data_IF_909490251335
#
_entry.id   IF_909490251335
#
_cell.length_a   1.000
_cell.length_b   1.000
_cell.length_c   1.000
_cell.angle_alpha   90.00
_cell.angle_beta   90.00
_cell.angle_gamma   90.00
#
_symmetry.space_group_name_H-M   'P 1'
#
loop_
_entity.id
_entity.type
_entity.pdbx_description
1 polymer ?
#
# COMPACT_ATOMS: atom_id res chain seq x y z
N UNK A 1 20.32 -69.69 -25.94
CA UNK A 1 19.36 -68.85 -24.33
C UNK A 1 19.05 -67.57 -24.65
N UNK A 2 19.91 -67.25 -25.99
CA UNK A 2 19.51 -65.29 -26.14
C UNK A 2 18.20 -65.08 -26.34
N UNK A 3 17.68 -66.11 -27.33
CA UNK A 3 16.36 -65.27 -28.10
C UNK A 3 15.03 -65.33 -27.13
N UNK A 4 14.97 -66.27 -26.20
CA UNK A 4 13.57 -66.15 -24.63
C UNK A 4 13.95 -64.97 -23.78
N UNK A 5 15.19 -64.35 -24.12
CA UNK A 5 16.02 -63.16 -23.30
C UNK A 5 15.68 -62.24 -23.56
N UNK A 6 15.72 -61.89 -24.98
CA UNK A 6 15.28 -60.57 -25.67
C UNK A 6 13.70 -60.17 -25.79
N UNK A 7 13.06 -61.35 -26.05
CA UNK A 7 11.29 -61.83 -25.94
C UNK A 7 10.72 -61.07 -24.47
N UNK A 8 11.19 -61.50 -23.46
CA UNK A 8 11.31 -61.30 -22.19
C UNK A 8 11.58 -59.48 -21.94
N UNK A 9 12.62 -59.10 -22.12
CA UNK A 9 13.17 -57.88 -21.93
C UNK A 9 12.50 -56.43 -23.27
N UNK A 10 12.13 -56.99 -24.44
CA UNK A 10 11.66 -56.01 -25.02
C UNK A 10 10.34 -55.45 -24.53
N UNK A 11 9.23 -56.32 -23.91
CA UNK A 11 7.51 -55.76 -23.18
C UNK A 11 8.37 -55.01 -22.01
N UNK A 12 9.48 -55.24 -21.37
CA UNK A 12 9.26 -54.64 -20.22
C UNK A 12 9.99 -52.77 -20.58
N UNK A 13 11.09 -53.08 -21.58
CA UNK A 13 11.79 -52.28 -21.97
C UNK A 13 10.09 -50.86 -23.04
N UNK A 14 9.70 -51.62 -23.25
CA UNK A 14 8.10 -50.47 -23.75
C UNK A 14 7.48 -50.24 -22.62
N UNK A 15 6.93 -50.95 -21.60
CA UNK A 15 6.39 -50.73 -20.42
C UNK A 15 6.89 -49.39 -19.47
N UNK A 16 8.07 -49.77 -19.37
CA UNK A 16 9.56 -48.45 -18.88
C UNK A 16 9.50 -47.16 -19.40
N UNK A 17 9.39 -47.62 -21.03
CA UNK A 17 9.13 -46.27 -21.68
C UNK A 17 8.13 -45.62 -22.20
N UNK A 18 6.66 -46.35 -21.44
CA UNK A 18 5.60 -45.66 -21.41
C UNK A 18 5.59 -45.13 -20.34
N UNK A 19 5.66 -45.79 -18.88
CA UNK A 19 6.03 -45.49 -17.96
C UNK A 19 6.44 -44.04 -17.82
N UNK A 20 7.63 -43.63 -18.40
CA UNK A 20 8.55 -42.35 -18.34
C UNK A 20 8.28 -41.81 -19.31
N UNK A 21 7.35 -41.68 -20.33
CA UNK A 21 6.84 -40.68 -21.02
C UNK A 21 5.29 -40.50 -20.71
N UNK A 22 4.65 -41.24 -19.50
CA UNK A 22 3.54 -40.81 -18.91
C UNK A 22 3.86 -40.01 -17.98
N UNK A 23 5.18 -40.42 -17.12
CA UNK A 23 5.74 -39.13 -16.15
C UNK A 23 6.19 -38.09 -16.83
N UNK A 24 7.32 -38.20 -17.62
CA UNK A 24 6.94 -36.53 -18.75
C UNK A 24 5.87 -35.88 -18.83
N UNK A 25 5.31 -36.65 -19.52
CA UNK A 25 3.91 -35.88 -20.07
C UNK A 25 2.63 -35.23 -18.40
N UNK A 26 3.24 -35.78 -17.36
CA UNK A 26 2.17 -35.47 -16.37
C UNK A 26 3.30 -34.41 -15.57
N UNK A 27 4.47 -34.52 -15.86
CA UNK A 27 5.17 -33.40 -14.92
C UNK A 27 5.28 -32.17 -15.99
N UNK A 28 5.30 -31.74 -17.02
CA UNK A 28 5.16 -31.16 -18.41
C UNK A 28 4.40 -30.34 -18.02
N UNK A 29 3.11 -30.53 -17.71
CA UNK A 29 2.00 -29.90 -17.22
C UNK A 29 1.64 -28.73 -15.94
N UNK A 30 3.41 -29.17 -15.03
CA UNK A 30 2.70 -28.34 -13.69
C UNK A 30 3.28 -27.05 -14.19
N UNK A 31 4.17 -27.15 -15.15
CA UNK A 31 4.96 -24.96 -15.42
C UNK A 31 4.04 -24.46 -15.89
N UNK A 32 2.93 -24.95 -16.80
CA UNK A 32 1.93 -23.64 -17.04
C UNK A 32 1.13 -23.34 -16.04
N UNK A 33 0.47 -24.10 -14.86
CA UNK A 33 -0.25 -23.65 -13.98
C UNK A 33 0.42 -22.64 -13.11
N UNK A 34 1.88 -22.75 -12.52
CA UNK A 34 2.72 -22.10 -12.27
C UNK A 34 3.54 -20.64 -13.09
N UNK A 35 3.26 -20.94 -14.20
CA UNK A 35 3.65 -19.43 -15.24
C UNK A 35 2.59 -18.33 -14.89
N UNK A 36 0.83 -19.05 -14.44
CA UNK A 36 0.04 -18.12 -15.00
C UNK A 36 -0.52 -17.38 -13.24
N UNK A 37 0.79 -18.04 -12.16
CA UNK A 37 0.57 -16.77 -11.25
C UNK A 37 1.87 -16.10 -11.25
N UNK A 38 2.39 -15.75 -11.73
CA UNK A 38 3.70 -14.69 -11.87
C UNK A 38 3.33 -13.71 -11.35
N UNK A 39 3.94 -12.45 -10.42
CA UNK A 39 3.51 -11.69 -10.18
C UNK A 39 4.45 -10.40 -10.32
N UNK A 40 4.17 -8.87 -10.68
CA UNK A 40 4.98 -8.10 -11.23
C UNK A 40 4.46 -6.73 -9.80
N UNK A 41 5.81 -6.12 -9.55
CA UNK A 41 5.18 -5.48 -8.44
C UNK A 41 6.10 -3.91 -8.67
N UNK A 42 5.78 -2.82 -8.28
CA UNK A 42 6.06 -1.51 -8.48
C UNK A 42 6.29 -0.65 -7.27
N UNK A 43 6.74 -0.01 -6.38
CA UNK A 43 6.54 0.78 -5.13
C UNK A 43 7.64 1.12 -4.70
N UNK A 44 7.34 1.74 -3.61
CA UNK A 44 8.43 2.15 -2.78
C UNK A 44 7.48 3.60 -1.54
N UNK A 45 8.53 3.89 -0.96
CA UNK A 45 7.81 4.78 0.18
C UNK A 45 8.74 5.43 1.13
N UNK A 46 8.35 6.32 2.29
CA UNK A 46 8.67 6.34 3.67
C UNK A 46 7.85 7.10 4.32
N UNK A 47 7.70 6.28 5.49
CA UNK A 47 6.21 6.96 6.83
C UNK A 47 7.30 8.04 7.27
N UNK A 48 8.11 8.85 6.60
CA UNK A 48 8.62 9.93 7.17
C UNK A 48 7.93 10.93 7.21
N UNK A 49 7.71 12.24 7.75
CA UNK A 49 7.06 13.19 7.12
C UNK A 49 7.82 14.20 6.00
N UNK A 50 7.06 14.72 5.31
CA UNK A 50 7.93 15.36 4.58
C UNK A 50 8.54 16.68 5.50
N UNK A 51 9.90 17.13 5.06
CA UNK A 51 10.43 18.35 6.27
C UNK A 51 10.07 18.83 5.13
N UNK A 52 8.78 20.04 5.86
CA UNK A 52 8.69 21.68 5.54
C UNK A 52 9.98 22.20 5.79
N UNK A 53 10.98 22.40 4.56
CA UNK A 53 11.39 23.35 4.58
C UNK A 53 11.47 24.91 5.05
N UNK A 54 11.02 25.21 6.28
CA UNK A 54 10.76 26.04 7.01
C UNK A 54 11.77 26.98 6.61
N UNK A 55 11.60 28.12 5.50
CA UNK A 55 12.17 29.14 5.36
C UNK A 55 12.22 30.00 6.20
N UNK A 56 13.61 29.88 7.17
CA UNK A 56 13.68 30.86 8.32
C UNK A 56 14.13 32.19 7.27
N UNK A 57 13.19 32.82 7.27
CA UNK A 57 13.28 34.46 6.71
C UNK A 57 14.59 34.84 7.02
N UNK A 58 15.40 35.47 6.65
CA UNK A 58 17.24 35.70 6.97
C UNK A 58 16.80 36.82 7.55
N UNK A 59 16.20 36.92 8.83
CA UNK A 59 16.42 38.32 9.53
C UNK A 59 17.80 38.75 9.37
N UNK A 60 17.68 40.07 8.38
CA UNK A 60 18.91 41.06 8.03
C UNK A 60 18.85 41.89 9.18
N UNK A 61 19.86 41.85 9.97
CA UNK A 61 20.14 42.45 11.00
C UNK A 61 20.60 43.97 10.26
N UNK A 62 20.18 44.64 10.73
CA UNK A 62 21.14 46.48 9.94
C UNK A 62 22.20 46.46 10.49
N UNK A 63 23.47 46.96 10.28
CA UNK A 63 24.46 47.20 11.09
C UNK A 63 24.17 48.75 11.55
N UNK A 64 23.86 48.89 12.45
CA UNK A 64 24.80 49.64 13.70
C UNK A 64 24.15 49.60 14.55
N UNK A 65 25.79 50.21 15.36
CA UNK A 65 26.37 51.52 15.28
C UNK A 65 25.76 52.25 16.83
N UNK A 66 27.03 52.01 17.58
CA UNK A 66 27.10 52.79 18.57
C UNK A 66 26.40 52.50 20.15
N UNK A 67 26.34 52.56 20.85
CA UNK A 67 26.37 53.59 22.34
C UNK A 67 25.60 52.75 23.86
N UNK A 68 26.64 53.02 24.30
CA UNK A 68 26.07 53.34 26.31
C UNK A 68 25.32 51.59 26.62
N UNK A 69 26.61 51.55 27.88
CA UNK A 69 26.46 51.18 28.79
C UNK A 69 25.75 52.24 29.82
N UNK A 70 25.08 51.16 30.24
CA UNK A 70 24.08 51.56 31.63
C UNK A 70 23.70 50.36 32.76
N UNK A 71 24.16 50.38 33.77
CA UNK A 71 24.08 49.46 34.55
C UNK A 71 22.69 50.25 35.92
N UNK A 72 21.70 49.32 35.76
CA UNK A 72 20.65 49.38 36.91
C UNK A 72 20.66 48.55 38.14
N UNK A 73 20.85 49.35 39.23
CA UNK A 73 21.26 48.76 40.11
C UNK A 73 20.08 47.85 40.98
N UNK A 74 19.98 47.05 41.73
CA UNK A 74 19.37 46.54 42.57
C UNK A 74 18.24 47.17 43.60
N UNK A 75 17.21 46.96 43.37
CA UNK A 75 16.16 46.99 44.50
C UNK A 75 14.67 45.70 44.93
N UNK A 76 14.44 45.42 45.46
CA UNK A 76 14.09 45.53 46.84
C UNK A 76 12.84 46.05 46.90
N UNK A 77 12.14 44.88 46.85
CA UNK A 77 10.56 45.35 46.93
C UNK A 77 9.82 44.25 47.99
N UNK A 78 10.22 45.00 48.81
CA UNK A 78 9.63 43.58 50.23
C UNK A 78 7.90 44.41 50.32
N UNK A 79 7.00 43.47 50.02
CA UNK A 79 5.59 43.12 50.48
C UNK A 79 5.58 42.20 52.00
N UNK A 80 4.78 42.51 53.39
CA UNK A 80 5.15 41.88 54.44
C UNK A 80 3.94 40.86 54.25
N UNK A 81 4.44 39.45 53.98
CA UNK A 81 3.47 38.51 54.40
C UNK A 81 3.99 37.93 56.23
N UNK A 82 3.19 38.89 56.84
CA UNK A 82 2.53 38.31 57.97
C UNK A 82 1.89 37.08 57.99
N UNK A 83 2.36 35.92 58.59
CA UNK A 83 1.62 34.76 58.63
C UNK A 83 1.22 34.76 60.08
N UNK A 84 0.22 34.93 60.41
CA UNK A 84 -0.28 34.76 62.23
C UNK A 84 -0.50 32.91 62.32
N UNK A 85 0.22 32.28 62.58
CA UNK A 85 -0.16 31.09 62.65
C UNK A 85 -1.01 31.37 64.30
N UNK A 86 -2.16 31.31 64.17
CA UNK A 86 -3.05 30.83 65.68
C UNK A 86 -4.29 31.05 65.67
N UNK A 87 -5.33 30.71 66.02
CA UNK A 87 -5.36 29.20 66.50
C UNK A 87 -6.84 29.14 66.71
N UNK A 88 -7.50 27.67 66.60
CA UNK A 88 -8.64 27.29 67.55
C UNK A 88 -10.28 27.70 66.59
N UNK A 89 -10.85 26.39 66.39
CA UNK A 89 -12.31 26.64 66.15
C UNK A 89 -13.12 25.99 65.22
N UNK A 90 -13.32 24.86 64.47
CA UNK A 90 -14.64 24.17 63.92
C UNK A 90 -14.63 24.57 62.40
N UNK A 91 -14.78 23.68 61.81
CA UNK A 91 -15.44 23.33 60.47
C UNK A 91 -15.04 23.29 59.35
N UNK A 92 -14.82 21.97 58.76
CA UNK A 92 -14.87 21.87 57.70
C UNK A 92 -15.50 22.49 56.42
N UNK A 93 -14.79 23.72 56.18
CA UNK A 93 -15.49 23.81 54.79
C UNK A 93 -14.95 25.77 54.71
N UNK A 94 -14.03 26.11 54.86
CA UNK A 94 -13.78 27.96 55.04
C UNK A 94 -13.21 27.89 53.60
N UNK A 95 -12.19 27.76 52.74
CA UNK A 95 -11.53 27.43 52.06
C UNK A 95 -10.56 26.98 51.70
N UNK A 96 -10.49 25.40 51.80
CA UNK A 96 -9.89 24.40 51.32
C UNK A 96 -10.44 23.42 50.78
N UNK A 97 -11.55 23.49 50.96
CA UNK A 97 -12.98 22.43 50.36
C UNK A 97 -13.41 23.82 48.76
N UNK A 98 -13.23 24.74 49.29
CA UNK A 98 -13.48 25.69 47.69
C UNK A 98 -12.41 25.39 46.69
N UNK A 99 -10.98 25.63 47.30
CA UNK A 99 -9.88 25.01 46.53
C UNK A 99 -10.25 23.98 45.81
N UNK A 100 -9.92 22.87 46.62
CA UNK A 100 -10.12 21.39 46.06
C UNK A 100 -11.32 21.36 44.70
N UNK A 101 -12.54 22.16 44.88
CA UNK A 101 -13.94 22.42 44.23
C UNK A 101 -13.31 22.74 43.42
N UNK A 102 -12.25 23.99 43.09
CA UNK A 102 -12.26 24.59 41.96
C UNK A 102 -11.16 23.52 41.33
N UNK A 103 -10.26 23.20 41.90
CA UNK A 103 -8.83 22.48 41.32
C UNK A 103 -9.84 21.40 40.52
N UNK A 104 -10.72 20.53 40.97
CA UNK A 104 -11.56 19.60 40.45
C UNK A 104 -12.61 20.04 38.94
N UNK A 105 -13.21 20.51 39.54
CA UNK A 105 -14.23 21.90 38.65
C UNK A 105 -13.22 22.30 37.05
N UNK A 106 -12.04 22.82 37.58
CA UNK A 106 -10.85 23.46 36.08
C UNK A 106 -10.50 22.04 35.54
N UNK A 107 -9.83 20.84 36.41
CA UNK A 107 -9.81 19.71 35.68
C UNK A 107 -11.07 18.63 35.06
N UNK A 108 -12.07 18.86 35.38
CA UNK A 108 -13.23 18.32 34.80
C UNK A 108 -13.50 19.18 33.15
N UNK A 109 -13.90 20.62 33.58
CA UNK A 109 -13.37 21.18 32.43
C UNK A 109 -12.51 21.56 31.54
N UNK A 110 -10.98 21.27 31.97
CA UNK A 110 -10.15 20.94 30.98
C UNK A 110 -10.20 19.31 29.99
N UNK A 111 -10.48 18.47 30.96
CA UNK A 111 -10.92 16.99 30.26
C UNK A 111 -11.96 17.03 29.50
N UNK A 112 -13.19 17.15 29.80
CA UNK A 112 -14.13 18.08 28.85
C UNK A 112 -14.04 18.98 27.93
N UNK A 113 -13.09 19.66 27.67
CA UNK A 113 -12.55 20.47 26.65
C UNK A 113 -11.90 19.70 25.27
N UNK A 114 -11.25 18.57 26.13
CA UNK A 114 -10.13 17.57 25.52
C UNK A 114 -10.93 16.27 24.73
N UNK A 115 -11.73 16.04 25.34
CA UNK A 115 -12.90 15.19 24.98
C UNK A 115 -14.05 15.66 24.15
N UNK A 116 -14.48 16.89 23.93
CA UNK A 116 -15.25 17.85 23.42
C UNK A 116 -14.62 18.34 21.93
N UNK A 117 -13.57 18.95 21.78
CA UNK A 117 -12.61 19.10 21.17
C UNK A 117 -11.80 18.49 20.09
N UNK A 118 -12.54 17.12 19.77
CA UNK A 118 -11.31 16.37 18.76
C UNK A 118 -11.34 16.66 17.67
N UNK A 119 -10.94 18.31 17.53
CA UNK A 119 -10.29 19.06 16.35
C UNK A 119 -9.55 20.07 16.40
N UNK A 120 -9.37 20.39 17.17
CA UNK A 120 -8.49 21.76 17.61
C UNK A 120 -6.84 21.52 17.72
N UNK A 121 -5.79 21.80 16.96
CA UNK A 121 -4.44 22.82 17.54
C UNK A 121 -3.84 21.98 18.50
N UNK A 122 -3.23 20.68 18.19
CA UNK A 122 -1.96 20.07 19.42
C UNK A 122 -0.60 20.78 18.64
N UNK A 123 -0.69 22.20 19.97
CA UNK A 123 0.54 22.26 19.99
C UNK A 123 1.53 21.50 21.03
N UNK A 124 2.29 20.44 20.95
CA UNK A 124 2.58 19.21 21.57
C UNK A 124 3.57 19.22 20.63
N UNK A 125 5.45 18.82 20.25
CA UNK A 125 6.22 18.14 19.49
C UNK A 125 6.24 16.43 20.02
N UNK A 126 4.94 16.15 19.55
CA UNK A 126 4.89 14.77 18.93
C UNK A 126 3.97 14.49 17.55
N UNK A 127 4.74 14.97 16.65
CA UNK A 127 3.47 15.21 15.46
C UNK A 127 3.24 13.96 14.93
N UNK A 128 1.74 13.08 15.32
CA UNK A 128 1.45 11.60 14.62
C UNK A 128 0.52 12.16 13.92
N UNK A 129 0.07 12.41 12.67
CA UNK A 129 -1.18 12.50 11.79
C UNK A 129 -1.52 11.49 11.26
N UNK A 130 -2.99 11.41 11.09
CA UNK A 130 -3.82 11.04 10.80
C UNK A 130 -3.17 9.78 8.94
N UNK A 131 -3.04 8.84 8.89
CA UNK A 131 -2.97 8.34 7.86
C UNK A 131 -4.09 7.33 6.50
N UNK A 132 -4.24 7.47 5.63
CA UNK A 132 -5.16 6.74 4.84
C UNK A 132 -4.58 5.81 4.10
N UNK A 133 -4.48 4.54 4.38
CA UNK A 133 -4.14 3.65 3.58
C UNK A 133 -5.32 3.15 2.88
N UNK A 134 -5.46 2.96 1.51
CA UNK A 134 -6.29 2.68 0.38
C UNK A 134 -5.61 1.46 -0.21
N UNK A 135 -6.85 0.20 -0.76
CA UNK A 135 -6.38 -0.13 -1.52
C UNK A 135 -7.69 -0.31 -2.53
N UNK A 136 -7.17 -0.18 -4.31
CA UNK A 136 -7.90 -0.30 -5.15
C UNK A 136 -7.27 -1.54 -6.01
N UNK A 137 -8.52 -2.38 -6.14
CA UNK A 137 -7.82 -3.38 -6.86
C UNK A 137 -9.23 -3.30 -8.14
N UNK A 138 -8.61 -3.53 -9.22
CA UNK A 138 -9.07 -3.58 -10.73
C UNK A 138 -9.23 -5.23 -11.35
N UNK A 139 -10.28 -5.97 -11.33
CA UNK A 139 -10.05 -7.03 -12.18
C UNK A 139 -10.42 -6.82 -13.86
N UNK A 140 -9.42 -7.71 -14.68
CA UNK A 140 -9.43 -6.89 -16.05
C UNK A 140 -9.63 -8.43 -16.87
N UNK A 141 -10.14 -7.91 -18.03
CA UNK A 141 -10.26 -9.24 -18.76
C UNK A 141 -8.99 -9.71 -20.18
N UNK A 142 -8.96 -10.58 -20.31
CA UNK A 142 -7.35 -10.65 -21.17
C UNK A 142 -7.37 -10.04 -22.26
N UNK A 143 -8.18 -9.75 -22.46
CA UNK A 143 -8.15 -9.00 -23.52
C UNK A 143 -7.18 -7.19 -23.33
N UNK A 144 -7.30 -7.15 -22.44
CA UNK A 144 -6.16 -6.20 -21.87
C UNK A 144 -4.88 -6.87 -21.53
N UNK A 145 -4.23 -7.72 -22.43
CA UNK A 145 -2.93 -8.00 -22.47
C UNK A 145 -1.70 -7.34 -22.76
N UNK A 146 -2.26 -6.20 -23.56
CA UNK A 146 -1.55 -4.95 -23.60
C UNK A 146 -1.11 -4.15 -22.23
N UNK A 147 -1.92 -4.35 -21.24
CA UNK A 147 -1.42 -3.65 -19.91
C UNK A 147 -0.28 -4.11 -19.51
N UNK A 148 -0.05 -5.34 -19.51
CA UNK A 148 1.08 -6.11 -18.95
C UNK A 148 2.62 -5.85 -19.36
N UNK A 149 2.85 -5.72 -20.67
CA UNK A 149 3.92 -4.92 -21.12
C UNK A 149 4.32 -3.30 -21.21
N UNK A 150 2.81 -2.39 -20.74
CA UNK A 150 3.12 -1.13 -19.96
C UNK A 150 3.24 -1.03 -18.90
N UNK A 151 2.72 -1.97 -17.81
CA UNK A 151 3.12 -2.01 -16.48
C UNK A 151 4.36 -2.52 -16.33
N UNK A 152 4.97 -3.37 -17.09
CA UNK A 152 6.71 -3.80 -16.70
C UNK A 152 7.15 -2.29 -17.44
N UNK A 153 6.80 -1.91 -18.04
CA UNK A 153 8.09 -0.16 -18.79
C UNK A 153 7.71 0.31 -18.14
N UNK A 154 7.16 0.81 -17.08
CA UNK A 154 6.51 1.53 -16.17
C UNK A 154 7.50 0.92 -14.53
N UNK A 155 7.68 0.06 -14.35
CA UNK A 155 8.59 -0.70 -13.64
C UNK A 155 9.70 -0.34 -13.87
N UNK A 156 10.36 -0.94 -15.14
CA UNK A 156 11.31 -0.80 -15.47
C UNK A 156 11.97 0.53 -15.40
N UNK A 157 11.32 2.04 -15.65
CA UNK A 157 12.20 3.18 -15.97
C UNK A 157 11.84 3.88 -14.44
N UNK A 158 10.89 3.66 -13.62
CA UNK A 158 10.52 4.28 -12.53
C UNK A 158 11.15 4.71 -11.72
N UNK A 159 11.35 6.29 -11.10
CA UNK A 159 12.16 5.90 -9.56
C UNK A 159 11.27 6.09 -8.31
N UNK A 160 11.39 4.91 -7.79
CA UNK A 160 10.30 4.67 -6.37
C UNK A 160 10.95 5.14 -5.26
N UNK A 161 12.09 6.41 -5.47
CA UNK A 161 12.75 6.63 -4.41
C UNK A 161 11.98 8.23 -4.14
N UNK A 162 12.09 8.80 -5.04
CA UNK A 162 11.53 10.31 -4.94
C UNK A 162 9.96 10.06 -4.56
N UNK A 163 9.43 11.12 -3.62
CA UNK A 163 7.65 11.38 -3.61
C UNK A 163 7.60 12.00 -5.30
N UNK A 164 8.10 12.51 -6.34
CA UNK A 164 7.84 12.92 -7.44
C UNK A 164 7.52 11.55 -8.39
N UNK A 165 8.74 11.01 -8.61
CA UNK A 165 8.75 9.62 -9.04
C UNK A 165 7.76 8.43 -8.52
N UNK A 166 6.92 8.71 -6.95
CA UNK A 166 6.13 7.87 -6.98
C UNK A 166 4.62 8.41 -7.44
N UNK A 167 4.63 9.77 -7.26
CA UNK A 167 3.46 10.28 -7.54
C UNK A 167 3.34 10.10 -9.43
N UNK A 168 4.40 9.80 -10.51
CA UNK A 168 4.46 9.81 -11.75
C UNK A 168 3.98 8.24 -12.07
N UNK A 169 4.07 7.37 -11.05
CA UNK A 169 4.21 5.87 -11.00
C UNK A 169 2.67 5.79 -10.86
N UNK A 170 2.08 6.54 -9.98
CA UNK A 170 0.81 6.52 -9.74
C UNK A 170 -0.13 6.94 -10.64
N UNK A 171 0.13 7.94 -11.67
CA UNK A 171 -0.61 8.75 -12.52
C UNK A 171 -0.38 7.68 -14.06
N UNK A 172 0.80 7.25 -13.84
CA UNK A 172 1.29 6.36 -15.24
C UNK A 172 0.22 5.50 -15.16
N UNK A 173 -0.06 4.78 -14.23
CA UNK A 173 -1.01 3.64 -14.06
C UNK A 173 -2.26 3.54 -13.77
N UNK A 174 -2.32 4.72 -13.13
CA UNK A 174 -4.09 5.29 -13.38
C UNK A 174 -4.48 6.05 -14.50
N UNK A 175 -3.89 5.99 -15.10
CA UNK A 175 -4.09 6.37 -17.08
C UNK A 175 -4.28 5.01 -17.77
N UNK A 176 -3.18 4.68 -17.35
CA UNK A 176 -3.16 3.14 -18.28
C UNK A 176 -4.42 2.49 -17.91
N UNK A 177 -4.81 2.41 -17.01
CA UNK A 177 -6.12 1.84 -16.79
C UNK A 177 -7.82 2.49 -16.95
N UNK A 178 -7.48 3.47 -16.78
CA UNK A 178 -8.39 4.79 -17.62
C UNK A 178 -8.23 4.90 -19.08
N UNK A 179 -7.64 4.25 -20.17
CA UNK A 179 -7.18 4.19 -21.19
C UNK A 179 -8.23 2.72 -21.34
N UNK A 180 -7.97 2.10 -20.73
CA UNK A 180 -8.93 0.49 -21.47
C UNK A 180 -9.85 0.04 -20.39
N UNK A 181 -10.89 0.83 -20.20
CA UNK A 181 -12.51 0.97 -19.56
C UNK A 181 -13.47 0.09 -19.72
N UNK A 182 -13.18 -0.58 -20.58
CA UNK A 182 -13.89 -1.72 -21.41
C UNK A 182 -13.38 -2.88 -21.25
N UNK A 183 -12.22 -3.46 -20.60
CA UNK A 183 -11.82 -4.08 -19.87
C UNK A 183 -11.99 -4.59 -18.64
N UNK A 184 -12.30 -3.15 -18.04
CA UNK A 184 -12.71 -3.51 -16.24
C UNK A 184 -13.88 -3.98 -16.15
N UNK A 185 -14.15 -5.35 -15.08
CA UNK A 185 -15.02 -5.54 -15.25
C UNK A 185 -15.05 -6.35 -13.61
N UNK A 186 -14.00 -6.35 -13.18
CA UNK A 186 -14.39 -6.06 -11.48
C UNK A 186 -13.83 -5.24 -10.68
N UNK A 187 -14.01 -5.04 -9.51
CA UNK A 187 -13.14 -3.69 -8.95
C UNK A 187 -13.31 -4.01 -7.38
N UNK A 188 -13.00 -3.39 -6.22
CA UNK A 188 -12.70 -3.61 -4.73
C UNK A 188 -11.87 -2.09 -4.52
N UNK A 189 -12.59 -1.45 -3.70
CA UNK A 189 -11.85 -0.07 -2.96
C UNK A 189 -11.98 -0.97 -1.27
N UNK A 190 -10.80 -0.29 -1.06
CA UNK A 190 -11.01 -0.39 0.76
C UNK A 190 -9.48 0.49 1.40
N UNK A 191 -10.14 1.23 2.52
CA UNK A 191 -9.64 2.12 3.24
C UNK A 191 -9.15 2.15 4.26
N UNK A 192 -8.31 2.21 5.26
CA UNK A 192 -8.35 2.34 6.60
C UNK A 192 -7.35 3.44 7.04
N UNK A 193 -8.20 3.88 8.24
CA UNK A 193 -6.94 5.16 8.82
C UNK A 193 -6.66 4.98 9.97
N UNK A 194 -5.00 4.98 9.73
CA UNK A 194 -4.42 4.94 10.73
C UNK A 194 -3.32 5.67 11.18
N UNK A 195 -2.77 6.18 12.74
CA UNK A 195 -2.21 6.77 13.05
C UNK A 195 -0.20 6.07 12.19
N UNK A 196 0.33 7.48 11.66
CA UNK A 196 1.41 7.65 10.87
C UNK A 196 2.63 6.60 11.35
N UNK A 197 2.35 6.41 12.83
CA UNK A 197 3.24 5.41 13.65
C UNK A 197 2.98 4.10 13.42
N UNK A 198 1.68 3.39 13.09
CA UNK A 198 0.92 2.38 12.87
C UNK A 198 0.78 2.19 11.22
N UNK A 199 0.82 2.94 10.54
CA UNK A 199 0.25 3.43 8.86
C UNK A 199 1.41 2.28 8.57
N UNK A 200 2.66 2.55 8.86
CA UNK A 200 3.67 1.38 7.86
C UNK A 200 3.71 0.28 8.10
N UNK A 201 2.95 -0.49 9.37
CA UNK A 201 2.62 -1.58 9.30
C UNK A 201 1.50 -2.48 9.29
N UNK A 202 1.06 -0.82 8.99
CA UNK A 202 -0.38 -1.71 8.12
C UNK A 202 -0.57 -1.81 6.90
N UNK A 203 -0.10 -0.82 5.97
CA UNK A 203 0.42 -0.63 4.61
C UNK A 203 1.83 -2.23 4.28
N UNK A 204 2.58 -2.15 5.06
CA UNK A 204 2.92 -3.31 4.53
C UNK A 204 2.64 -4.19 4.68
N UNK A 205 1.80 -4.88 5.54
CA UNK A 205 0.57 -6.10 5.60
C UNK A 205 -0.31 -5.95 4.97
N UNK A 206 -0.82 -5.46 4.61
CA UNK A 206 -1.82 -5.24 3.21
C UNK A 206 -0.87 -5.96 2.03
N UNK A 207 -0.22 -4.87 2.04
CA UNK A 207 1.16 -5.48 0.65
C UNK A 207 1.72 -6.73 0.54
N UNK A 208 2.05 -7.69 1.52
CA UNK A 208 2.52 -8.59 2.18
C UNK A 208 1.51 -9.78 1.59
N UNK A 209 -0.30 -9.53 2.38
CA UNK A 209 -1.15 -10.13 1.79
C UNK A 209 -1.16 -10.58 0.42
N UNK A 210 -1.46 -9.35 -0.69
CA UNK A 210 -1.25 -9.31 -1.63
C UNK A 210 -0.39 -9.69 -2.45
N UNK A 211 0.85 -9.69 -1.84
CA UNK A 211 1.91 -10.55 -2.63
C UNK A 211 2.06 -12.02 -2.02
N UNK A 212 1.40 -12.49 -1.25
CA UNK A 212 1.71 -13.89 -0.47
C UNK A 212 0.56 -14.91 -1.60
N UNK A 213 0.34 -14.09 -1.90
CA UNK A 213 -0.85 -14.45 -3.67
C UNK A 213 -0.09 -14.96 -4.71
N UNK A 214 0.80 -14.47 -4.74
CA UNK A 214 1.64 -14.69 -6.16
C UNK A 214 2.76 -16.28 -6.12
N UNK A 215 2.23 -16.84 -6.81
CA UNK A 215 3.54 -17.65 -6.90
C UNK A 215 5.08 -17.82 -7.09
N UNK A 216 5.00 -16.34 -7.76
CA UNK A 216 7.04 -15.98 -7.97
C UNK A 216 6.32 -14.49 -8.43
N UNK A 217 7.59 -13.68 -7.70
CA UNK A 217 7.92 -12.52 -8.27
C UNK A 217 8.70 -11.87 -9.27
N UNK A 218 8.51 -12.00 -10.34
CA UNK A 218 9.39 -11.96 -11.33
C UNK A 218 9.86 -10.84 -11.93
N UNK A 219 9.49 -9.69 -11.95
CA UNK A 219 9.58 -8.29 -11.88
C UNK A 219 9.12 -7.36 -10.90
N UNK A 220 10.18 -6.85 -10.00
CA UNK A 220 10.22 -6.12 -8.94
C UNK A 220 11.26 -5.00 -8.78
N UNK A 221 10.50 -3.82 -9.11
CA UNK A 221 11.11 -1.88 -8.45
C UNK A 221 10.93 -1.96 -7.40
N UNK A 222 11.28 -2.19 -6.31
CA UNK A 222 10.67 -1.14 -5.11
C UNK A 222 12.05 -0.59 -4.57
N UNK A 223 12.12 0.80 -3.95
CA UNK A 223 13.38 1.51 -3.83
C UNK A 223 14.07 1.76 -4.37
N UNK A 224 13.80 1.73 -5.58
CA UNK A 224 15.34 1.81 -6.50
C UNK A 224 16.22 0.73 -7.06
N UNK A 225 15.70 -0.03 -6.31
CA UNK A 225 15.95 -2.07 -6.48
C UNK A 225 15.11 -2.70 -7.31
N UNK A 226 15.52 -2.56 -8.80
CA UNK A 226 14.78 -3.30 -9.85
C UNK A 226 16.03 -5.31 -9.67
N UNK A 227 14.76 -5.57 -9.55
CA UNK A 227 14.81 -7.36 -9.84
C UNK A 227 14.01 -7.88 -10.89
N UNK A 228 14.59 -8.20 -11.70
CA UNK A 228 14.52 -9.12 -12.44
C UNK A 228 14.33 -10.42 -12.61
N UNK A 229 13.68 -11.80 -12.01
CA UNK A 229 14.44 -12.53 -12.11
C UNK A 229 13.98 -12.78 -13.71
N UNK A 230 14.95 -13.53 -14.54
CA UNK A 230 15.05 -13.66 -15.75
C UNK A 230 13.71 -14.33 -16.07
N UNK A 231 12.49 -14.20 -16.39
CA UNK A 231 11.76 -14.85 -17.22
C UNK A 231 12.26 -16.41 -17.22
N UNK A 232 11.98 -17.25 -16.65
CA UNK A 232 12.27 -18.41 -17.53
C UNK A 232 11.72 -18.36 -18.51
N UNK A 233 12.07 -18.13 -19.66
CA UNK A 233 11.84 -18.37 -20.81
C UNK A 233 10.42 -18.90 -21.55
N UNK A 234 9.60 -18.31 -21.75
CA UNK A 234 7.82 -18.63 -21.81
C UNK A 234 8.46 -19.19 -23.40
N UNK A 235 8.98 -20.40 -22.79
CA UNK A 235 9.26 -21.95 -23.56
C UNK A 235 7.90 -21.49 -24.59
N UNK A 236 8.17 -21.44 -26.06
CA UNK A 236 6.65 -20.77 -26.93
C UNK A 236 6.06 -21.44 -26.16
N UNK A 237 4.97 -21.01 -25.67
CA UNK A 237 3.34 -21.55 -25.64
C UNK A 237 3.24 -22.55 -26.46
N UNK A 238 3.36 -23.97 -26.35
CA UNK A 238 3.97 -24.72 -27.96
C UNK A 238 2.28 -24.44 -28.57
N UNK A 239 2.42 -23.97 -29.53
CA UNK A 239 0.92 -23.85 -31.03
C UNK A 239 1.46 -25.58 -31.05
N UNK A 240 0.79 -26.37 -30.16
CA UNK A 240 0.41 -27.78 -30.28
C UNK A 240 -1.31 -28.07 -30.22
N UNK A 241 -1.38 -27.94 -31.02
CA UNK A 241 -2.62 -28.77 -31.92
C UNK A 241 -3.60 -28.39 -30.93
N UNK A 242 -4.62 -27.19 -30.92
CA UNK A 242 -6.01 -28.04 -31.03
C UNK A 242 -6.11 -29.49 -30.48
N UNK A 243 -6.47 -29.28 -29.17
CA UNK A 243 -7.44 -30.19 -28.24
C UNK A 243 -8.13 -30.05 -27.46
N UNK A 244 -9.31 -30.44 -28.42
CA UNK A 244 -10.58 -30.38 -28.03
C UNK A 244 -11.34 -30.75 -26.90
N UNK A 245 -10.09 -30.66 -25.53
CA UNK A 245 -11.01 -31.19 -24.20
C UNK A 245 -10.10 -29.99 -23.16
N UNK A 246 -9.40 -28.52 -24.17
CA UNK A 246 -9.00 -27.35 -22.96
C UNK A 246 -10.24 -26.81 -22.63
N UNK A 247 -11.35 -26.46 -23.80
CA UNK A 247 -12.26 -25.94 -23.58
C UNK A 247 -13.33 -26.21 -22.81
N UNK A 248 -13.39 -27.61 -21.62
CA UNK A 248 -13.92 -27.86 -21.03
C UNK A 248 -13.44 -27.81 -19.78
N UNK A 249 -11.95 -27.80 -19.54
CA UNK A 249 -11.19 -27.72 -18.15
C UNK A 249 -11.30 -25.83 -17.74
N UNK A 250 -11.06 -25.18 -18.86
CA UNK A 250 -10.69 -23.82 -19.06
C UNK A 250 -12.16 -22.98 -18.99
N UNK A 251 -12.71 -22.32 -18.02
CA UNK A 251 -13.94 -21.96 -18.35
C UNK A 251 -13.94 -20.39 -19.04
N UNK A 252 -14.86 -19.77 -19.42
CA UNK A 252 -14.88 -18.40 -20.31
C UNK A 252 -14.50 -18.02 -19.61
N UNK A 253 -13.14 -17.01 -19.05
CA UNK A 253 -12.28 -16.17 -18.13
C UNK A 253 -11.87 -16.16 -17.98
N UNK A 254 -10.28 -15.69 -18.62
CA UNK A 254 -9.06 -14.86 -18.75
C UNK A 254 -9.18 -13.71 -17.82
N UNK A 255 -8.52 -13.49 -17.07
CA UNK A 255 -8.30 -12.52 -15.77
C UNK A 255 -6.88 -11.78 -15.61
N UNK A 256 -6.60 -10.70 -15.64
CA UNK A 256 -5.57 -9.84 -14.96
C UNK A 256 -6.04 -8.78 -14.12
N UNK A 257 -5.51 -9.45 -13.06
CA UNK A 257 -5.83 -8.36 -11.46
C UNK A 257 -4.59 -7.13 -11.64
N UNK A 258 -4.97 -5.94 -11.22
CA UNK A 258 -4.14 -5.08 -11.04
C UNK A 258 -4.52 -4.20 -9.47
N UNK A 259 -3.62 -4.51 -8.37
CA UNK A 259 -3.62 -3.59 -7.68
C UNK A 259 -3.31 -2.65 -7.08
N UNK A 260 -3.60 -1.50 -6.76
CA UNK A 260 -3.08 -0.25 -6.03
C UNK A 260 -2.96 -0.06 -4.30
N UNK A 261 -2.15 -0.33 -4.04
CA UNK A 261 -1.75 0.06 -2.61
C UNK A 261 -1.39 1.66 -2.68
N UNK A 262 -1.57 2.97 -1.86
CA UNK A 262 -1.55 3.72 -1.37
C UNK A 262 -1.09 4.53 0.32
N UNK A 263 -0.48 4.98 0.17
CA UNK A 263 -0.27 5.70 1.92
C UNK A 263 -0.28 6.75 1.94
N UNK A 264 -1.53 7.74 2.26
CA UNK A 264 -1.79 9.13 1.96
C UNK A 264 -1.96 9.78 3.23
N UNK A 265 -1.11 10.77 3.48
CA UNK A 265 -1.29 11.79 4.87
C UNK A 265 -2.44 12.59 4.73
N UNK A 266 -2.82 12.25 6.39
CA UNK A 266 -4.29 13.26 5.86
C UNK A 266 -5.57 11.84 5.89
N UNK A 267 -6.65 12.82 6.03
CA UNK A 267 -7.97 11.80 5.60
C UNK A 267 -8.15 11.50 4.17
N UNK A 268 -8.32 10.39 3.86
CA UNK A 268 -8.91 10.37 2.13
C UNK A 268 -9.59 9.21 1.97
N UNK A 269 -10.36 9.10 1.59
CA UNK A 269 -11.33 7.39 1.77
C UNK A 269 -12.16 7.58 0.27
N UNK A 270 -11.31 6.26 -0.69
CA UNK A 270 -11.92 6.08 -1.57
C UNK A 270 -13.61 5.45 -1.88
N UNK A 271 -14.18 6.28 -2.73
CA UNK A 271 -15.58 5.77 -2.89
C UNK A 271 -15.92 4.11 -2.76
N UNK A 272 -17.06 3.69 -2.61
CA UNK A 272 -17.52 2.16 -2.97
C UNK A 272 -17.37 2.70 -4.55
N UNK A 273 -17.06 1.20 -5.16
CA UNK A 273 -16.90 1.13 -6.42
C UNK A 273 -18.28 -0.22 -6.55
N UNK A 274 -19.60 0.33 -7.16
CA UNK A 274 -20.33 -0.30 -7.47
C UNK A 274 -21.04 -0.80 -9.14
N UNK A 275 -20.20 0.15 -9.72
CA UNK A 275 -20.17 0.15 -11.43
C UNK A 275 -19.27 1.08 -12.36
N UNK A 276 -19.13 0.95 -13.69
CA UNK A 276 -18.34 1.69 -14.02
C UNK A 276 -17.34 2.97 -13.93
N UNK A 277 -18.88 3.72 -13.80
CA UNK A 277 -19.22 5.03 -13.12
C UNK A 277 -17.65 5.63 -12.32
N UNK A 278 -18.19 5.19 -10.88
CA UNK A 278 -17.64 4.58 -9.93
C UNK A 278 -16.07 4.18 -9.61
N UNK A 279 -15.98 3.62 -10.54
CA UNK A 279 -14.57 3.16 -10.75
C UNK A 279 -13.60 4.05 -11.44
N UNK A 280 -13.98 4.39 -12.65
CA UNK A 280 -13.85 6.08 -12.77
C UNK A 280 -13.26 7.31 -12.35
N UNK A 281 -14.21 7.05 -11.35
CA UNK A 281 -14.50 8.14 -9.95
C UNK A 281 -12.93 7.95 -9.27
N UNK A 282 -13.30 6.74 -8.76
CA UNK A 282 -12.24 6.12 -7.54
C UNK A 282 -10.92 6.38 -8.41
N UNK A 283 -10.29 5.63 -9.60
CA UNK A 283 -9.19 5.40 -10.44
C UNK A 283 -8.66 7.39 -10.49
N UNK A 284 -9.79 8.51 -11.01
CA UNK A 284 -9.27 9.57 -11.06
C UNK A 284 -9.05 10.41 -9.30
N UNK A 285 -9.49 9.83 -8.62
CA UNK A 285 -9.57 10.15 -7.46
C UNK A 285 -8.13 9.91 -6.79
N UNK A 286 -7.75 8.94 -6.78
CA UNK A 286 -6.49 8.10 -6.69
C UNK A 286 -4.88 8.63 -7.08
N UNK A 287 -5.32 8.81 -8.89
CA UNK A 287 -4.48 9.34 -9.79
C UNK A 287 -4.04 10.45 -9.32
N UNK A 288 -5.28 11.37 -8.87
CA UNK A 288 -4.68 12.86 -8.21
C UNK A 288 -4.68 12.82 -6.91
N UNK A 289 -3.62 12.02 -6.37
CA UNK A 289 -3.18 12.27 -4.95
C UNK A 289 -1.54 12.97 -5.44
N UNK A 290 -1.54 14.39 -4.74
CA UNK A 290 0.19 14.90 -5.12
C UNK A 290 0.93 14.16 -4.19
N UNK A 291 2.24 14.63 -4.96
CA UNK A 291 3.72 13.62 -4.31
C UNK A 291 3.21 14.08 -2.84
N UNK A 292 3.65 15.48 -2.36
CA UNK A 292 3.86 15.64 -1.00
C UNK A 292 2.90 14.90 -0.15
N UNK A 293 1.58 14.46 -0.33
CA UNK A 293 0.74 13.87 0.52
C UNK A 293 1.11 12.55 0.27
N UNK A 294 1.84 11.86 -0.44
CA UNK A 294 1.70 10.29 -1.13
C UNK A 294 3.21 9.74 -0.28
N UNK A 295 3.04 9.36 0.79
CA UNK A 295 3.64 8.62 1.78
C UNK A 295 4.51 7.20 1.09
N UNK A 296 3.77 6.61 1.25
CA UNK A 296 4.39 5.32 0.22
C UNK A 296 3.21 4.33 -1.09
N UNK A 297 3.67 4.31 -2.21
CA UNK A 297 2.86 3.39 -3.07
C UNK A 297 3.49 1.85 -3.16
N UNK A 298 2.29 1.21 -3.92
CA UNK A 298 2.63 -0.05 -4.10
C UNK A 298 1.74 -0.28 -5.51
N UNK A 299 2.10 -0.96 -6.36
CA UNK A 299 1.37 -1.25 -7.20
C UNK A 299 1.79 -2.53 -7.59
N UNK A 300 0.71 -3.53 -7.66
CA UNK A 300 1.05 -5.18 -8.19
C UNK A 300 0.39 -5.51 -9.03
N UNK A 301 0.80 -5.94 -9.59
CA UNK A 301 -0.44 -6.60 -10.93
C UNK A 301 0.11 -8.33 -11.65
N UNK A 302 -1.03 -8.90 -11.57
CA UNK A 302 -0.95 -10.36 -11.86
C UNK A 302 -1.54 -11.10 -12.79
N UNK A 303 -1.13 -11.70 -14.00
CA UNK A 303 -0.04 -12.54 -14.65
C UNK A 303 0.57 -10.93 -14.30
N UNK A 304 2.35 -11.53 -14.01
CA UNK A 304 3.20 -10.26 -14.85
C UNK A 304 3.88 -10.60 -16.50
N UNK A 305 3.46 -11.91 -16.51
CA UNK A 305 4.04 -12.12 -17.88
C UNK A 305 2.76 -12.35 -19.18
N UNK A 306 3.60 -11.73 -20.07
CA UNK A 306 2.78 -11.39 -21.61
C UNK A 306 2.40 -12.87 -21.92
N UNK A 307 1.38 -12.58 -21.90
CA UNK A 307 0.18 -14.29 -22.78
C UNK A 307 -0.16 -14.55 -21.18
N UNK A 308 -0.22 -14.34 -19.91
CA UNK A 308 -0.78 -15.62 -18.70
C UNK A 308 -1.68 -14.67 -18.00
N UNK A 309 -2.80 -15.51 -17.77
CA UNK A 309 -4.09 -15.37 -17.20
C UNK A 309 -4.81 -15.81 -15.89
N UNK A 310 -5.52 -15.41 -15.31
CA UNK A 310 -5.78 -16.14 -13.74
C UNK A 310 -7.31 -16.62 -14.85
N UNK A 311 -7.18 -17.67 -14.10
CA UNK A 311 -9.02 -18.34 -14.37
C UNK A 311 -9.46 -17.84 -13.60
N UNK A 312 -11.28 -17.86 -13.78
CA UNK A 312 -12.20 -17.26 -12.94
C UNK A 312 -12.09 -17.92 -11.57
N UNK A 313 -11.90 -19.40 -11.48
CA UNK A 313 -11.91 -20.32 -10.17
C UNK A 313 -10.55 -19.52 -9.54
N UNK A 314 -9.91 -19.62 -9.96
CA UNK A 314 -8.35 -18.70 -8.91
C UNK A 314 -8.62 -17.19 -8.55
N UNK A 315 -9.51 -16.37 -9.65
CA UNK A 315 -10.19 -15.03 -8.86
C UNK A 315 -10.76 -15.17 -8.15
N UNK A 316 -11.71 -15.68 -8.10
CA UNK A 316 -12.78 -16.09 -6.81
C UNK A 316 -12.47 -16.74 -5.73
N UNK A 317 -11.02 -17.48 -5.67
CA UNK A 317 -10.72 -17.86 -4.62
C UNK A 317 -9.23 -16.64 -3.96
N UNK A 318 -8.89 -15.94 -4.71
CA UNK A 318 -8.20 -15.13 -3.93
C UNK A 318 -8.52 -13.80 -3.80
N UNK A 319 -9.34 -13.30 -4.67
CA UNK A 319 -9.88 -11.81 -4.51
C UNK A 319 -11.39 -11.79 -4.25
N UNK A 320 -11.75 -12.73 -3.12
CA UNK A 320 -13.06 -12.90 -2.86
C UNK A 320 -13.96 -11.44 -2.79
N UNK A 321 -13.16 -10.72 -2.37
CA UNK A 321 -13.91 -8.83 -2.07
C UNK A 321 -14.25 -8.12 -3.60
N UNK A 322 -13.84 -8.59 -4.40
CA UNK A 322 -13.90 -8.41 -5.96
C UNK A 322 -15.42 -8.26 -6.18
N UNK A 323 -15.59 -6.91 -7.15
CA UNK A 323 -17.75 -6.92 -7.53
C UNK A 323 -17.42 -6.48 -8.52
N UNK A 324 -18.40 -6.75 -9.31
CA UNK A 324 -18.39 -6.49 -10.85
C UNK A 324 -19.47 -5.39 -10.65
N UNK A 325 -18.80 -4.73 -12.17
CA UNK A 325 -19.24 -2.93 -12.23
C UNK A 325 -19.42 -2.82 -13.19
#
# INVERSE_FOLDING_TARGET
MSKKLQQAIKPLLKTVFTLGLVLVLALSHADGALAARSGGRIGGGSFRMPSSRTYTPRTYAPPGGGGYYAPYPGGGFGFPFLIPFWGIGGGFGGLFTILIFLAIANFLVQTFRRVSNGGGEDIGYDSNPSVSVNRLQVGLLAQARDLQPELNRIAEAADTNSPEGRAEILQETTLALLRHPEYCVYAATGTQQARLNAAESQFNRLALAERSKFSSETLSNVNNQLRAALAQEALPSSSEIDNPTRLISEGPGEYIIVTLLTATLGKFELPAVNNADDLRQALRQIGSIPADQLLALEVLWTPQAEGDTLSSDDLFAEYPDLKLV
#
